data_IF_683390065074
#
_entry.id   IF_683390065074
#
_cell.length_a   1.000
_cell.length_b   1.000
_cell.length_c   1.000
_cell.angle_alpha   90.00
_cell.angle_beta   90.00
_cell.angle_gamma   90.00
#
_symmetry.space_group_name_H-M   'P 1'
#
loop_
_entity.id
_entity.type
_entity.pdbx_description
1 polymer ?
#
# COMPACT_ATOMS: atom_id res chain seq x y z
N UNK A 1 -2.11 -7.99 -11.50
CA UNK A 1 -2.80 -8.54 -10.66
C UNK A 1 -0.87 -9.67 -10.55
N UNK A 2 -0.37 -9.69 -9.07
CA UNK A 2 0.68 -10.41 -8.75
C UNK A 2 0.21 -11.78 -8.35
N UNK A 3 0.24 -12.64 -8.77
CA UNK A 3 -0.78 -13.99 -8.28
C UNK A 3 0.04 -14.60 -7.48
N UNK A 4 -0.64 -15.27 -6.48
CA UNK A 4 -0.25 -15.94 -5.01
C UNK A 4 1.14 -17.06 -5.72
N UNK A 5 2.52 -17.00 -4.91
CA UNK A 5 3.20 -18.11 -5.10
C UNK A 5 2.97 -19.04 -4.05
N UNK A 6 2.19 -20.18 -5.02
CA UNK A 6 2.52 -21.49 -4.09
C UNK A 6 3.39 -22.47 -4.52
N UNK A 7 4.61 -22.72 -3.92
CA UNK A 7 5.45 -23.90 -3.88
C UNK A 7 4.65 -24.91 -4.20
N UNK A 8 4.55 -25.62 -5.40
CA UNK A 8 4.15 -27.33 -4.94
C UNK A 8 5.56 -27.65 -5.08
N UNK A 9 5.99 -28.29 -3.77
CA UNK A 9 6.49 -28.94 -3.14
C UNK A 9 6.01 -30.82 -3.35
N UNK A 10 6.27 -31.39 -4.44
CA UNK A 10 5.69 -32.77 -4.23
C UNK A 10 6.52 -33.31 -2.71
N UNK A 11 5.39 -33.85 -2.22
CA UNK A 11 5.95 -34.53 -0.92
C UNK A 11 7.05 -35.38 -1.24
N UNK A 12 8.25 -34.67 0.01
CA UNK A 12 9.48 -35.29 -0.57
C UNK A 12 9.49 -37.08 -1.19
N UNK A 13 8.34 -37.87 -1.38
CA UNK A 13 8.07 -39.20 -1.45
C UNK A 13 6.89 -39.48 -2.90
N UNK A 14 7.17 -39.58 -3.57
CA UNK A 14 7.15 -40.31 -4.79
C UNK A 14 5.65 -41.04 -5.31
N UNK A 15 4.74 -39.98 -5.11
CA UNK A 15 3.40 -40.08 -5.06
C UNK A 15 3.09 -39.15 -6.47
N UNK A 16 3.55 -39.34 -7.56
CA UNK A 16 3.00 -38.96 -8.95
C UNK A 16 2.29 -40.13 -9.07
N UNK A 17 0.78 -40.08 -8.11
CA UNK A 17 -0.31 -40.87 -8.37
C UNK A 17 -1.28 -39.87 -8.99
N UNK A 18 -1.81 -39.85 -10.63
CA UNK A 18 -2.51 -39.28 -11.04
C UNK A 18 -3.77 -40.02 -10.54
N UNK A 19 -3.81 -40.55 -9.94
CA UNK A 19 -5.55 -40.85 -8.90
C UNK A 19 -5.45 -40.43 -7.69
N UNK A 20 -4.38 -39.59 -6.85
CA UNK A 20 -4.79 -38.68 -5.62
C UNK A 20 -4.74 -37.92 -6.21
N UNK A 21 -5.82 -36.73 -5.22
CA UNK A 21 -6.40 -35.75 -5.37
C UNK A 21 -4.95 -34.82 -4.91
N UNK A 22 -4.28 -34.53 -5.87
CA UNK A 22 -2.90 -33.36 -5.18
C UNK A 22 -3.06 -32.82 -4.19
N UNK A 23 -2.48 -32.44 -3.00
CA UNK A 23 -2.82 -32.09 -2.06
C UNK A 23 -3.22 -30.85 -2.05
N UNK A 24 -4.36 -30.68 -1.78
CA UNK A 24 -5.19 -29.27 -2.48
C UNK A 24 -4.42 -28.06 -2.43
N UNK A 25 -3.91 -27.54 -3.78
CA UNK A 25 -2.83 -26.35 -3.93
C UNK A 25 -3.40 -25.11 -3.50
N UNK A 26 -2.61 -24.63 -2.05
CA UNK A 26 -2.96 -23.49 -1.23
C UNK A 26 -3.93 -22.65 -1.72
N UNK A 27 -4.84 -22.20 -1.77
CA UNK A 27 -5.51 -20.79 -2.66
C UNK A 27 -5.64 -19.70 -1.47
N UNK A 28 -4.83 -18.52 -1.57
CA UNK A 28 -5.33 -17.69 -0.57
C UNK A 28 -7.02 -16.90 -1.23
N UNK A 29 -7.22 -16.35 -0.30
CA UNK A 29 -8.62 -15.98 -0.14
C UNK A 29 -8.97 -14.63 -0.79
N UNK A 30 -7.52 -14.03 -1.38
CA UNK A 30 -7.86 -12.78 -2.29
C UNK A 30 -6.36 -12.45 -2.80
N UNK A 31 -6.13 -11.77 -3.80
CA UNK A 31 -5.22 -11.38 -3.86
C UNK A 31 -4.27 -10.56 -3.25
N UNK A 32 -2.88 -10.59 -3.21
CA UNK A 32 -2.26 -9.60 -2.77
C UNK A 32 -1.99 -8.06 -3.22
N UNK A 33 -1.68 -6.85 -2.08
CA UNK A 33 -1.77 -5.83 -2.56
C UNK A 33 -0.63 -5.16 -3.42
N UNK A 34 -1.03 -4.30 -4.36
CA UNK A 34 0.28 -3.96 -5.31
C UNK A 34 1.37 -3.77 -4.41
N UNK A 35 2.52 -4.31 -5.31
CA UNK A 35 4.01 -3.94 -5.00
C UNK A 35 4.03 -2.30 -4.28
N UNK A 36 4.15 -1.60 -3.31
CA UNK A 36 4.52 -0.57 -3.07
C UNK A 36 5.71 -0.48 -1.97
N UNK A 37 5.69 0.60 -1.65
CA UNK A 37 7.37 1.46 -0.16
C UNK A 37 8.48 1.37 -1.19
N UNK A 38 9.43 0.48 -0.29
CA UNK A 38 10.59 0.99 -1.12
C UNK A 38 11.43 0.41 -2.38
N UNK A 39 11.92 1.14 -2.77
CA UNK A 39 11.58 0.44 -4.79
C UNK A 39 12.86 -0.39 -4.31
N UNK A 40 13.98 -0.66 -3.36
CA UNK A 40 15.22 -1.18 -3.67
C UNK A 40 14.78 -2.64 -3.35
N UNK A 41 13.49 -2.79 -2.09
CA UNK A 41 13.09 -4.05 -1.74
C UNK A 41 12.21 -4.35 -3.20
N UNK A 42 12.13 -4.00 -4.02
CA UNK A 42 10.95 -4.77 -5.31
C UNK A 42 11.72 -5.95 -5.96
N UNK A 43 13.05 -5.80 -5.91
CA UNK A 43 13.70 -6.83 -6.25
C UNK A 43 13.83 -8.35 -5.27
N UNK A 44 13.32 -8.14 -4.60
CA UNK A 44 12.63 -9.35 -3.21
C UNK A 44 11.25 -9.99 -3.80
N UNK A 45 11.07 -9.35 -4.72
CA UNK A 45 8.80 -9.64 -4.87
C UNK A 45 9.09 -10.51 -6.12
N UNK A 46 8.50 -11.87 -5.82
CA UNK A 46 8.95 -13.17 -6.90
C UNK A 46 9.94 -14.35 -6.21
N UNK A 47 10.44 -13.48 -5.24
CA UNK A 47 11.25 -14.91 -4.63
C UNK A 47 10.71 -14.90 -3.27
N UNK A 48 10.97 -16.44 -2.78
CA UNK A 48 10.98 -17.15 -1.65
C UNK A 48 11.71 -17.43 -0.77
N UNK A 49 11.50 -17.22 0.53
CA UNK A 49 12.56 -17.82 1.45
C UNK A 49 11.73 -18.87 2.55
N UNK A 50 12.76 -19.82 2.59
CA UNK A 50 12.08 -20.58 3.38
C UNK A 50 13.10 -20.80 4.79
N UNK A 51 12.07 -20.90 6.10
CA UNK A 51 12.81 -21.50 7.44
C UNK A 51 12.44 -22.70 7.80
N UNK A 52 12.95 -23.74 7.64
CA UNK A 52 12.78 -25.14 8.82
C UNK A 52 12.78 -25.16 10.26
N UNK A 53 11.67 -25.11 11.31
CA UNK A 53 11.41 -24.57 12.51
C UNK A 53 10.69 -25.98 13.28
N UNK A 54 11.77 -26.68 13.90
CA UNK A 54 10.88 -27.73 14.59
C UNK A 54 9.91 -29.05 13.50
N UNK A 55 8.64 -29.19 13.47
CA UNK A 55 8.44 -29.87 12.85
C UNK A 55 7.41 -29.07 11.71
N UNK A 56 7.41 -27.83 10.99
CA UNK A 56 7.14 -26.92 10.11
C UNK A 56 7.70 -26.17 9.20
N UNK A 57 8.17 -26.25 8.05
CA UNK A 57 8.99 -24.84 6.95
C UNK A 57 7.76 -24.08 6.73
N UNK A 58 8.26 -22.70 7.16
CA UNK A 58 7.65 -21.62 6.79
C UNK A 58 8.53 -21.56 5.73
N UNK A 59 7.52 -20.85 4.46
CA UNK A 59 7.95 -19.60 3.62
C UNK A 59 7.51 -18.70 3.16
N UNK A 60 8.22 -17.75 3.53
CA UNK A 60 7.99 -16.23 2.86
C UNK A 60 8.21 -15.66 1.48
N UNK A 61 6.92 -15.53 1.05
CA UNK A 61 7.72 -14.68 -0.49
C UNK A 61 7.05 -12.95 -0.21
N UNK A 62 8.09 -12.12 -0.07
CA UNK A 62 7.99 -10.67 0.03
C UNK A 62 6.87 -10.23 -1.10
N UNK A 63 5.81 -9.37 -0.70
CA UNK A 63 4.98 -8.81 -1.31
C UNK A 63 3.75 -9.63 -2.05
N UNK A 64 4.10 -10.40 -1.53
CA UNK A 64 2.89 -12.00 -2.13
C UNK A 64 2.30 -12.60 -0.57
N UNK A 65 2.92 -13.50 -0.18
CA UNK A 65 2.17 -14.40 1.17
C UNK A 65 3.08 -15.01 1.98
N UNK A 66 2.44 -15.55 3.08
CA UNK A 66 3.69 -16.46 4.51
C UNK A 66 2.65 -17.86 3.86
N UNK A 67 3.41 -18.63 4.23
CA UNK A 67 2.94 -20.15 4.03
C UNK A 67 3.61 -21.11 5.06
N UNK A 68 3.29 -22.22 5.60
CA UNK A 68 3.61 -23.10 6.67
C UNK A 68 2.93 -24.70 6.13
N UNK A 69 4.18 -25.52 5.56
CA UNK A 69 3.98 -26.81 5.89
C UNK A 69 4.04 -27.77 6.70
N UNK A 70 3.71 -28.11 7.54
CA UNK A 70 4.29 -29.65 8.09
C UNK A 70 4.77 -30.40 7.53
N UNK A 71 6.07 -31.13 8.04
CA UNK A 71 6.98 -31.66 7.61
C UNK A 71 7.18 -33.12 8.03
N UNK A 72 5.53 -33.50 9.12
CA UNK A 72 5.59 -35.14 9.38
C UNK A 72 5.26 -35.39 8.44
N UNK A 73 5.70 -37.18 8.06
CA UNK A 73 5.05 -38.36 7.65
C UNK A 73 3.76 -38.61 7.64
N UNK A 74 2.79 -37.44 8.17
CA UNK A 74 1.11 -38.18 8.01
C UNK A 74 0.83 -37.41 6.87
N UNK A 75 -0.36 -38.54 6.51
CA UNK A 75 -0.89 -38.39 5.22
C UNK A 75 -2.18 -37.12 5.62
N UNK A 76 -2.10 -36.54 6.57
CA UNK A 76 -3.05 -35.12 6.68
C UNK A 76 -2.34 -33.96 7.34
N UNK A 77 -0.68 -33.79 6.33
CA UNK A 77 0.12 -33.25 7.78
C UNK A 77 -0.73 -31.81 6.87
N UNK A 78 -0.22 -31.08 7.84
CA UNK A 78 -1.10 -29.70 7.77
C UNK A 78 -0.25 -28.71 6.75
N UNK A 79 -1.03 -27.98 5.62
CA UNK A 79 -0.68 -26.94 5.15
C UNK A 79 -1.44 -25.85 5.18
N UNK A 80 -0.98 -24.54 5.12
CA UNK A 80 -1.48 -23.54 5.17
C UNK A 80 -1.09 -22.00 4.67
N UNK A 81 -1.95 -21.12 4.38
CA UNK A 81 -1.80 -19.62 4.43
C UNK A 81 -1.41 -18.76 5.72
N UNK A 82 -0.44 -17.92 5.80
CA UNK A 82 -0.39 -17.86 7.20
C UNK A 82 -0.49 -16.25 7.09
N UNK A 83 -0.52 -15.31 5.96
CA UNK A 83 -1.16 -14.14 5.71
C UNK A 83 -0.73 -14.05 4.07
N UNK A 84 -1.18 -12.95 3.64
CA UNK A 84 -1.31 -12.47 2.57
C UNK A 84 -0.87 -10.81 2.50
N UNK A 85 0.28 -10.25 1.27
CA UNK A 85 0.75 -9.57 1.37
C UNK A 85 -0.36 -7.78 1.45
N UNK A 86 -0.50 -6.79 2.93
CA UNK A 86 -1.55 -6.23 2.79
C UNK A 86 -1.19 -4.61 2.80
N UNK A 87 -0.50 -4.42 3.63
CA UNK A 87 0.05 -3.28 4.28
C UNK A 87 1.46 -3.23 4.96
N UNK A 88 1.85 -2.12 4.44
CA UNK A 88 3.16 -1.69 5.44
C UNK A 88 2.94 -1.28 6.66
N UNK A 89 3.83 -1.21 7.79
CA UNK A 89 3.63 -0.77 9.45
C UNK A 89 4.28 0.47 9.02
N UNK A 90 4.04 1.57 9.62
CA UNK A 90 4.88 2.89 9.66
C UNK A 90 4.96 3.47 10.72
N UNK A 91 5.51 3.48 11.70
CA UNK A 91 5.93 4.10 12.86
C UNK A 91 7.25 4.90 12.78
N UNK A 92 6.98 6.26 13.63
CA UNK A 92 8.10 7.50 13.64
C UNK A 92 8.92 7.92 11.93
N UNK A 93 7.72 8.07 11.06
CA UNK A 93 8.22 8.13 9.46
C UNK A 93 9.24 7.15 8.77
N UNK A 94 8.95 5.84 9.42
CA UNK A 94 9.78 4.73 8.95
C UNK A 94 8.89 3.82 8.83
N UNK A 95 9.32 2.89 7.81
CA UNK A 95 8.92 1.67 7.48
C UNK A 95 9.31 0.27 8.64
N UNK A 96 8.43 -0.15 9.45
CA UNK A 96 8.72 -0.92 10.29
C UNK A 96 8.55 -2.82 10.56
N UNK A 97 7.30 -2.67 9.78
CA UNK A 97 7.54 -4.16 9.15
C UNK A 97 6.38 -4.22 8.23
N UNK A 98 5.80 -5.57 7.78
CA UNK A 98 5.03 -5.92 6.84
C UNK A 98 3.90 -6.43 6.99
N UNK A 99 2.94 -6.33 7.26
CA UNK A 99 1.81 -6.91 7.59
C UNK A 99 1.03 -7.37 6.17
N UNK A 100 0.79 -9.32 6.61
CA UNK A 100 0.48 -10.40 6.23
C UNK A 100 -1.25 -10.66 6.83
N UNK A 101 -2.17 -10.11 6.32
CA UNK A 101 -3.47 -10.51 6.42
C UNK A 101 -3.88 -11.66 5.76
N UNK A 102 -5.00 -11.66 6.14
CA UNK A 102 -6.80 -12.96 5.86
C UNK A 102 -5.93 -14.04 4.92
N UNK A 103 -4.84 -14.63 5.65
CA UNK A 103 -4.48 -16.04 5.49
C UNK A 103 -5.86 -17.30 5.95
N UNK A 104 -5.36 -18.70 6.49
CA UNK A 104 -6.23 -19.35 6.47
C UNK A 104 -7.57 -19.25 7.94
N UNK A 105 -8.49 -19.47 7.73
CA UNK A 105 -9.67 -19.62 8.75
C UNK A 105 -9.10 -19.96 10.30
N UNK A 106 -9.13 -19.19 10.99
CA UNK A 106 -8.25 -20.07 12.78
C UNK A 106 -9.32 -19.19 13.42
N UNK A 107 -10.34 -20.13 13.77
CA UNK A 107 -11.48 -19.77 14.97
C UNK A 107 -12.29 -18.90 14.13
N UNK A 108 -12.06 -17.53 14.88
CA UNK A 108 -12.88 -16.49 14.20
C UNK A 108 -12.27 -15.58 13.57
N UNK A 109 -10.94 -15.77 13.52
CA UNK A 109 -10.18 -15.08 12.68
C UNK A 109 -9.53 -15.55 11.81
N UNK A 110 -8.67 -14.67 10.50
CA UNK A 110 -7.66 -15.02 9.87
C UNK A 110 -6.58 -15.09 10.36
N UNK A 111 -5.94 -15.88 10.05
CA UNK A 111 -4.35 -16.28 10.36
C UNK A 111 -3.84 -14.65 9.69
N UNK A 112 -3.08 -14.14 10.50
CA UNK A 112 -2.15 -12.74 10.19
C UNK A 112 -0.62 -13.49 10.73
N UNK A 113 0.23 -12.75 9.82
CA UNK A 113 1.62 -12.32 10.08
C UNK A 113 2.19 -11.08 10.01
N UNK A 114 2.97 -10.75 11.10
CA UNK A 114 3.80 -9.61 10.56
C UNK A 114 5.22 -9.93 10.65
N UNK A 115 6.03 -9.37 9.03
CA UNK A 115 7.13 -9.39 8.82
C UNK A 115 8.09 -8.42 9.47
N UNK A 116 8.78 -8.02 10.16
CA UNK A 116 9.76 -7.39 10.66
C UNK A 116 11.54 -7.39 9.49
N UNK A 117 11.68 -6.24 9.18
CA UNK A 117 12.92 -6.15 8.07
C UNK A 117 14.08 -6.19 8.75
N UNK A 118 15.30 -7.11 8.86
CA UNK A 118 16.23 -7.19 9.94
C UNK A 118 17.76 -6.58 8.51
N UNK A 119 18.19 -5.47 9.21
CA UNK A 119 19.89 -5.97 8.22
C UNK A 119 20.35 -7.47 8.25
N UNK A 120 20.77 -7.61 8.12
CA UNK A 120 21.61 -9.34 7.67
C UNK A 120 22.78 -9.53 6.52
N UNK A 121 23.61 -10.43 6.46
CA UNK A 121 24.46 -10.83 5.17
C UNK A 121 23.95 -11.26 4.13
N UNK A 122 22.54 -11.95 4.13
CA UNK A 122 21.78 -12.47 3.20
C UNK A 122 20.40 -12.28 3.11
N UNK A 123 19.85 -12.00 2.53
CA UNK A 123 18.38 -12.23 2.17
C UNK A 123 17.83 -13.97 2.71
N UNK A 124 17.80 -14.22 3.72
CA UNK A 124 16.69 -14.95 4.29
C UNK A 124 15.69 -14.53 5.61
N UNK A 125 14.73 -15.73 5.93
CA UNK A 125 13.44 -16.03 6.83
C UNK A 125 14.51 -16.68 8.06
N UNK A 126 14.80 -15.40 9.29
CA UNK A 126 15.47 -16.20 10.19
C UNK A 126 15.01 -16.38 11.38
N UNK A 127 13.45 -15.88 11.79
CA UNK A 127 13.11 -16.53 12.64
C UNK A 127 11.59 -16.30 12.35
N UNK A 128 11.14 -17.50 12.93
CA UNK A 128 9.76 -17.77 13.34
C UNK A 128 9.14 -17.82 14.72
N UNK A 129 7.81 -17.29 14.84
CA UNK A 129 7.09 -17.16 16.23
C UNK A 129 5.72 -17.10 16.00
N UNK A 130 5.02 -17.78 17.32
CA UNK A 130 3.57 -17.59 17.22
C UNK A 130 3.53 -17.05 17.97
N UNK A 131 3.76 -15.93 18.31
CA UNK A 131 2.87 -14.87 20.01
C UNK A 131 1.89 -15.18 19.96
N UNK A 132 0.73 -15.03 19.47
CA UNK A 132 -0.67 -15.43 20.21
C UNK A 132 -1.48 -16.84 18.93
N UNK A 133 -2.39 -16.97 19.57
CA UNK A 133 -2.76 -18.02 18.78
C UNK A 133 -3.65 -17.02 17.38
N UNK A 134 -3.27 -18.06 16.04
CA UNK A 134 -3.55 -17.31 14.71
C UNK A 134 -2.53 -15.78 14.30
N UNK A 135 -1.73 -15.62 15.25
CA UNK A 135 -0.74 -14.29 14.50
C UNK A 135 0.69 -15.04 15.06
N UNK A 136 1.16 -14.53 13.90
CA UNK A 136 2.95 -15.01 13.70
C UNK A 136 3.31 -13.49 13.81
N UNK A 137 4.58 -13.79 13.85
CA UNK A 137 5.81 -12.78 13.70
C UNK A 137 6.83 -13.29 13.47
N UNK A 138 7.40 -12.86 12.20
CA UNK A 138 8.59 -13.21 11.23
C UNK A 138 9.64 -12.12 11.15
N UNK A 139 10.99 -12.59 11.26
CA UNK A 139 12.00 -12.12 11.12
C UNK A 139 13.01 -12.26 10.02
N UNK A 140 12.79 -11.00 8.46
CA UNK A 140 13.22 -11.66 7.39
C UNK A 140 15.04 -10.61 7.75
N UNK A 141 15.74 -11.53 7.31
CA UNK A 141 16.98 -10.46 7.36
C UNK A 141 17.40 -10.21 5.80
N UNK A 142 17.76 -8.89 5.54
CA UNK A 142 18.48 -9.09 4.05
C UNK A 142 19.38 -7.36 4.32
N UNK A 143 20.68 -7.46 3.55
CA UNK A 143 21.17 -6.24 3.28
C UNK A 143 20.87 -5.06 2.58
N UNK A 144 19.55 -5.48 2.32
CA UNK A 144 18.75 -3.92 1.49
C UNK A 144 18.18 -3.16 2.98
N UNK A 145 17.97 -3.76 3.85
CA UNK A 145 17.92 -2.70 4.93
C UNK A 145 19.39 -2.36 5.90
N UNK A 146 19.70 -2.49 5.80
CA UNK A 146 21.41 -1.67 6.27
C UNK A 146 21.74 -1.08 6.45
N UNK A 147 21.53 0.13 5.27
CA UNK A 147 21.65 1.91 5.36
C UNK A 147 20.51 2.13 6.26
N UNK A 148 21.04 2.93 7.07
CA UNK A 148 20.51 3.97 7.98
C UNK A 148 19.14 4.55 7.55
N UNK A 149 19.29 4.79 6.27
CA UNK A 149 18.09 5.71 5.33
C UNK A 149 17.28 4.50 4.43
N UNK A 150 17.56 3.63 4.81
CA UNK A 150 16.98 2.66 3.80
C UNK A 150 15.41 2.36 3.82
N UNK A 151 15.23 2.60 5.09
CA UNK A 151 13.13 2.34 5.72
C UNK A 151 12.83 3.84 6.10
N UNK A 152 13.11 4.75 5.27
CA UNK A 152 12.73 6.12 5.72
C UNK A 152 11.54 6.29 4.66
N UNK A 153 10.34 6.78 4.99
CA UNK A 153 9.25 7.07 4.05
C UNK A 153 9.42 8.26 3.19
N UNK A 154 9.58 9.28 3.84
CA UNK A 154 9.71 10.31 3.08
C UNK A 154 10.67 10.63 1.78
N UNK A 155 11.36 9.76 1.84
CA UNK A 155 12.14 9.81 0.47
C UNK A 155 11.47 9.01 -0.82
N UNK A 156 10.99 7.99 0.17
CA UNK A 156 10.72 6.57 -0.72
C UNK A 156 8.80 7.43 -1.55
N UNK A 157 8.48 8.22 -1.10
CA UNK A 157 7.49 9.05 -1.92
C UNK A 157 8.21 9.40 -2.94
N UNK A 158 6.46 9.53 -3.80
CA UNK A 158 6.71 10.35 -5.25
C UNK A 158 7.01 11.92 -5.10
N UNK A 159 7.33 12.96 -5.84
CA UNK A 159 7.34 14.01 -5.49
C UNK A 159 6.52 14.59 -5.23
N UNK A 160 5.29 14.64 -5.52
CA UNK A 160 3.73 15.23 -5.49
C UNK A 160 3.82 14.78 -3.88
N UNK A 161 3.78 13.54 -4.06
CA UNK A 161 3.44 13.31 -2.25
C UNK A 161 4.26 13.82 -1.18
N UNK A 162 5.91 14.39 -1.53
CA UNK A 162 6.64 14.57 -0.42
C UNK A 162 6.18 15.75 -0.37
N UNK A 163 6.04 16.80 -1.75
CA UNK A 163 5.31 18.30 -1.82
C UNK A 163 4.30 18.28 -0.55
N UNK A 164 3.12 17.62 -0.78
CA UNK A 164 2.10 17.60 0.00
C UNK A 164 2.31 17.09 1.85
N UNK A 165 3.12 16.43 1.70
CA UNK A 165 3.71 16.33 3.39
C UNK A 165 4.46 17.62 4.13
N UNK A 166 5.35 17.81 3.06
CA UNK A 166 6.08 19.40 3.19
C UNK A 166 4.78 20.59 3.50
N UNK A 167 4.32 20.66 3.21
CA UNK A 167 2.61 21.51 3.50
C UNK A 167 2.26 20.89 4.55
N UNK A 168 1.66 19.74 4.80
CA UNK A 168 0.99 19.27 6.18
C UNK A 168 1.88 19.45 7.47
N UNK A 169 3.25 19.49 7.41
CA UNK A 169 4.53 20.16 8.35
C UNK A 169 4.72 21.16 8.36
N UNK A 170 4.47 22.10 7.82
CA UNK A 170 4.55 23.88 7.55
C UNK A 170 3.04 24.16 7.95
N UNK A 171 1.98 23.67 7.62
CA UNK A 171 0.74 23.61 8.02
C UNK A 171 0.63 23.88 9.75
N UNK A 172 1.34 22.40 9.78
CA UNK A 172 1.60 21.80 11.95
C UNK A 172 2.26 22.73 12.17
N UNK A 173 3.61 24.00 11.86
CA UNK A 173 4.51 24.35 12.30
C UNK A 173 3.77 25.78 12.56
N UNK A 174 3.37 25.80 11.56
CA UNK A 174 2.31 27.64 12.05
C UNK A 174 0.83 27.51 12.40
N UNK A 175 0.84 26.25 13.24
CA UNK A 175 -0.19 26.09 14.17
C UNK A 175 -1.43 25.77 13.22
N UNK A 176 -1.95 26.15 11.66
CA UNK A 176 -2.67 26.05 10.94
C UNK A 176 -3.72 24.89 11.45
N UNK A 177 -2.95 22.87 11.96
CA UNK A 177 -3.90 22.01 12.17
C UNK A 177 -3.05 21.28 13.55
N UNK A 178 -4.24 20.87 13.85
CA UNK A 178 -4.14 20.24 15.06
C UNK A 178 -3.08 18.64 15.28
N UNK A 179 -2.41 18.33 16.01
CA UNK A 179 -1.42 16.84 15.96
C UNK A 179 -2.26 15.91 15.16
N UNK A 180 -3.18 15.60 15.81
CA UNK A 180 -4.72 15.02 15.33
C UNK A 180 -4.94 15.51 13.55
N UNK A 181 -5.06 16.36 13.15
CA UNK A 181 -5.24 16.70 11.96
C UNK A 181 -4.10 15.94 11.26
N UNK A 182 -2.92 16.88 11.44
CA UNK A 182 -1.79 15.95 10.84
C UNK A 182 -1.50 14.28 10.77
N UNK A 183 -1.97 13.46 12.12
CA UNK A 183 -1.58 12.24 11.75
C UNK A 183 -2.97 11.49 10.98
N UNK A 184 -4.13 12.40 10.79
CA UNK A 184 -5.01 11.96 9.54
C UNK A 184 -4.21 12.44 8.70
N UNK A 185 -3.99 13.45 8.25
CA UNK A 185 -3.33 14.15 6.89
C UNK A 185 -2.11 12.96 6.67
N UNK A 186 -1.45 12.74 7.07
CA UNK A 186 -0.62 11.60 7.02
C UNK A 186 -1.08 10.30 6.56
N UNK A 187 -2.04 10.14 7.34
CA UNK A 187 -2.42 8.62 6.87
C UNK A 187 -3.04 8.64 5.57
N UNK A 188 -3.96 9.29 5.39
CA UNK A 188 -4.33 9.87 3.96
C UNK A 188 -3.07 10.12 2.81
N UNK A 189 -2.36 10.68 3.02
CA UNK A 189 -0.95 10.49 1.88
C UNK A 189 -0.14 9.01 2.00
N UNK A 190 -0.73 8.39 3.18
CA UNK A 190 0.20 7.02 3.22
C UNK A 190 -0.79 6.14 2.46
N UNK A 191 -2.22 6.53 2.44
CA UNK A 191 -2.69 5.40 1.49
C UNK A 191 -2.68 5.53 0.16
N UNK A 192 -2.67 7.08 -0.10
CA UNK A 192 -2.76 7.48 -1.42
C UNK A 192 -1.08 6.85 -2.15
N UNK A 193 -0.16 6.71 -1.60
CA UNK A 193 1.02 6.12 -2.02
C UNK A 193 0.73 4.90 -1.56
N UNK A 194 -0.47 4.15 -1.68
CA UNK A 194 -0.60 2.74 -1.58
C UNK A 194 0.03 1.71 -0.06
N UNK A 195 0.74 2.64 0.66
CA UNK A 195 1.67 2.01 1.83
C UNK A 195 0.61 1.47 2.69
N UNK A 196 -0.86 2.08 2.91
CA UNK A 196 -1.57 1.74 3.96
C UNK A 196 -3.16 1.10 3.04
N UNK A 197 -3.76 0.30 3.50
CA UNK A 197 -4.92 -0.21 2.63
C UNK A 197 -5.89 0.80 3.00
N UNK A 198 -7.04 1.31 2.48
CA UNK A 198 -8.05 2.05 2.87
C UNK A 198 -8.36 0.71 3.46
N UNK A 199 -9.28 1.35 4.39
CA UNK A 199 -10.52 0.38 5.46
C UNK A 199 -11.28 -0.09 3.93
N UNK A 200 -11.47 -1.81 3.79
CA UNK A 200 -12.50 -1.76 3.22
C UNK A 200 -13.65 -1.38 3.73
N UNK A 201 -14.48 -0.61 2.85
CA UNK A 201 -16.21 -0.44 2.75
C UNK A 201 -17.02 -1.68 2.89
N UNK A 202 -16.65 -3.02 3.38
CA UNK A 202 -17.31 -4.03 3.06
C UNK A 202 -16.67 -5.36 3.58
N UNK A 203 -16.86 -5.87 5.23
CA UNK A 203 -16.87 -6.09 6.12
C UNK A 203 -18.33 -6.17 6.68
N UNK A 204 -19.40 -6.88 6.85
CA UNK A 204 -20.07 -6.73 7.96
C UNK A 204 -19.93 -7.62 9.08
N UNK A 205 -19.26 -6.50 10.10
CA UNK A 205 -19.45 -6.63 11.43
C UNK A 205 -20.77 -6.90 11.37
N UNK A 206 -21.26 -8.03 11.95
CA UNK A 206 -22.28 -8.37 12.32
C UNK A 206 -22.57 -7.73 14.06
N UNK A 207 -22.68 -6.66 14.16
CA UNK A 207 -23.04 -5.94 15.20
C UNK A 207 -24.71 -5.68 14.72
N UNK A 208 -25.57 -5.78 16.18
CA UNK A 208 -26.70 -6.02 15.87
C UNK A 208 -27.37 -4.55 15.71
N UNK A 209 -28.49 -4.55 15.07
CA UNK A 209 -29.06 -3.40 14.49
C UNK A 209 -29.85 -2.21 15.07
N UNK A 210 -29.40 -1.20 14.27
CA UNK A 210 -29.84 0.07 15.00
C UNK A 210 -30.04 0.74 13.55
N UNK A 211 -31.49 1.50 13.43
CA UNK A 211 -32.00 1.85 12.15
C UNK A 211 -31.45 3.10 11.85
N UNK A 212 -30.32 3.38 10.99
CA UNK A 212 -30.33 4.84 10.31
C UNK A 212 -29.10 4.65 9.17
N UNK A 213 -29.23 3.31 8.21
CA UNK A 213 -28.22 3.38 7.07
C UNK A 213 -29.01 2.94 6.05
N UNK A 214 -30.04 3.52 5.44
CA UNK A 214 -30.67 2.83 4.25
C UNK A 214 -30.12 4.18 3.55
N UNK A 215 -28.80 3.64 2.53
CA UNK A 215 -28.12 4.19 1.68
C UNK A 215 -27.96 3.92 -0.05
N UNK A 216 -29.09 3.70 -0.54
CA UNK A 216 -29.35 3.65 -2.09
C UNK A 216 -29.36 2.23 -2.76
N UNK A 217 -30.22 1.23 -2.36
CA UNK A 217 -29.89 -0.23 -2.94
C UNK A 217 -30.63 0.27 -4.60
N UNK A 218 -30.44 0.70 -5.00
CA UNK A 218 -31.09 0.97 -6.29
C UNK A 218 -31.09 1.64 -7.17
N UNK A 219 -31.26 1.81 -8.91
CA UNK A 219 -30.82 2.17 -9.60
C UNK A 219 -31.96 3.43 -9.92
N UNK A 220 -33.21 3.18 -10.00
CA UNK A 220 -33.97 4.06 -9.47
C UNK A 220 -33.92 5.54 -8.30
N UNK A 221 -33.00 4.75 -6.73
CA UNK A 221 -33.15 6.11 -6.09
C UNK A 221 -31.79 6.58 -6.58
N UNK A 222 -30.81 6.33 -7.24
CA UNK A 222 -29.73 6.87 -7.36
C UNK A 222 -29.80 8.10 -8.51
N UNK A 223 -30.66 7.64 -9.48
CA UNK A 223 -31.23 8.45 -10.61
C UNK A 223 -32.56 9.87 -9.73
N UNK A 224 -33.40 9.47 -9.06
CA UNK A 224 -33.64 10.90 -8.16
C UNK A 224 -33.18 11.13 -7.38
N UNK A 225 -32.21 10.66 -6.33
CA UNK A 225 -31.16 12.11 -5.72
C UNK A 225 -30.22 12.58 -6.53
N UNK A 226 -29.66 11.97 -7.39
CA UNK A 226 -29.17 12.63 -8.81
C UNK A 226 -29.61 14.29 -9.31
N UNK A 227 -31.17 14.05 -9.97
CA UNK A 227 -31.81 14.87 -10.33
C UNK A 227 -32.07 15.81 -8.76
N UNK A 228 -32.19 15.29 -7.31
CA UNK A 228 -32.48 16.72 -6.44
C UNK A 228 -31.13 17.17 -6.16
N UNK A 229 -29.81 16.65 -6.24
CA UNK A 229 -28.54 16.94 -6.49
C UNK A 229 -28.17 18.21 -7.71
N UNK A 230 -28.85 17.80 -8.64
CA UNK A 230 -28.54 18.71 -9.89
C UNK A 230 -29.58 19.30 -9.81
N UNK A 231 -30.58 19.96 -9.45
CA UNK A 231 -31.68 20.91 -8.79
C UNK A 231 -30.83 21.91 -7.73
N UNK A 232 -30.47 21.30 -6.61
CA UNK A 232 -29.72 22.20 -5.88
C UNK A 232 -28.61 22.38 -5.78
N UNK A 233 -27.50 22.00 -6.73
CA UNK A 233 -26.41 22.74 -7.38
C UNK A 233 -26.66 23.99 -8.88
N UNK A 234 -27.67 24.22 -8.73
CA UNK A 234 -28.14 25.12 -9.94
C UNK A 234 -29.17 25.85 -8.72
N UNK A 235 -29.51 25.65 -8.12
CA UNK A 235 -29.93 26.82 -6.51
C UNK A 235 -29.07 27.04 -6.18
N UNK A 236 -27.80 26.62 -5.75
CA UNK A 236 -26.63 27.02 -5.19
C UNK A 236 -25.62 28.33 -6.09
N UNK A 237 -25.92 27.97 -7.62
CA UNK A 237 -25.04 28.57 -8.39
C UNK A 237 -26.09 29.84 -8.72
N UNK A 238 -27.26 29.95 -8.60
CA UNK A 238 -28.33 31.12 -8.70
C UNK A 238 -28.24 32.12 -7.35
N UNK A 239 -27.92 31.66 -6.37
CA UNK A 239 -26.94 32.07 -4.88
C UNK A 239 -25.64 32.69 -5.13
N UNK A 240 -24.94 32.08 -5.94
CA UNK A 240 -23.81 32.54 -5.94
C UNK A 240 -23.52 33.76 -7.16
N UNK A 241 -24.17 33.60 -7.82
CA UNK A 241 -24.44 34.25 -9.26
C UNK A 241 -24.98 35.96 -8.06
N UNK A 242 -26.28 35.66 -7.73
CA UNK A 242 -27.09 36.98 -6.66
C UNK A 242 -25.90 37.66 -5.96
N UNK A 243 -25.19 36.72 -5.08
CA UNK A 243 -24.05 38.07 -4.12
C UNK A 243 -22.95 37.92 -4.88
N UNK A 244 -22.85 37.76 -6.83
CA UNK A 244 -21.70 38.06 -6.88
C UNK A 244 -20.30 37.56 -6.94
N UNK A 245 -20.38 36.22 -6.31
CA UNK A 245 -19.50 35.04 -6.15
C UNK A 245 -19.24 34.60 -7.12
N UNK A 246 -17.82 34.35 -7.79
CA UNK A 246 -17.23 33.53 -8.52
C UNK A 246 -17.14 32.47 -8.40
N UNK A 247 -17.41 31.05 -9.43
CA UNK A 247 -17.06 29.71 -8.98
C UNK A 247 -16.83 28.97 -10.54
N UNK A 248 -15.82 28.50 -10.49
CA UNK A 248 -15.52 27.69 -11.89
C UNK A 248 -15.46 26.37 -11.81
N UNK A 249 -15.83 25.11 -12.92
CA UNK A 249 -16.00 24.10 -12.83
C UNK A 249 -14.42 23.81 -12.99
N UNK A 250 -14.01 22.21 -12.32
CA UNK A 250 -12.96 22.09 -12.96
C UNK A 250 -13.88 20.91 -14.24
N UNK A 251 -13.03 21.00 -15.79
CA UNK A 251 -13.69 20.24 -16.61
C UNK A 251 -12.17 19.58 -17.25
N UNK A 252 -12.69 18.28 -16.90
CA UNK A 252 -12.10 17.16 -17.71
C UNK A 252 -11.97 17.42 -19.25
N UNK A 253 -10.55 17.56 -19.43
CA UNK A 253 -10.05 16.95 -21.31
C UNK A 253 -11.19 17.76 -22.57
N UNK A 254 -11.00 18.77 -23.20
CA UNK A 254 -10.63 18.79 -24.51
C UNK A 254 -9.85 19.77 -25.49
N UNK A 255 -8.87 19.25 -25.75
CA UNK A 255 -8.37 19.92 -27.01
C UNK A 255 -7.83 21.03 -27.36
N UNK A 256 -6.47 21.40 -27.54
CA UNK A 256 -5.63 22.39 -27.94
C UNK A 256 -6.01 22.29 -29.97
N UNK A 257 -6.91 23.78 -29.93
CA UNK A 257 -6.58 24.11 -31.05
C UNK A 257 -6.17 25.81 -31.19
N UNK A 258 -5.19 25.63 -32.14
CA UNK A 258 -4.34 26.73 -32.43
C UNK A 258 -5.49 28.69 -32.27
N UNK A 259 -4.80 29.50 -31.94
CA UNK A 259 -5.02 30.75 -32.32
C UNK A 259 -3.77 31.41 -32.19
N UNK A 260 -3.20 31.82 -33.54
CA UNK A 260 -1.43 31.95 -33.73
C UNK A 260 -2.05 33.91 -33.34
N UNK A 261 -0.65 34.55 -32.68
CA UNK A 261 -0.67 35.86 -32.91
C UNK A 261 1.13 36.08 -33.01
N UNK A 262 1.44 36.07 -34.47
CA UNK A 262 2.73 37.71 -35.03
C UNK A 262 3.80 37.56 -33.80
N UNK A 263 4.45 37.12 -34.72
CA UNK A 263 6.05 37.43 -34.23
C UNK A 263 6.29 39.00 -34.98
N UNK A 264 7.38 39.97 -33.66
CA UNK A 264 8.38 40.36 -34.24
C UNK A 264 9.82 39.86 -34.35
N UNK A 265 10.53 40.64 -35.13
CA UNK A 265 11.78 40.08 -35.54
C UNK A 265 12.67 41.09 -34.84
N UNK A 266 13.75 40.02 -34.14
CA UNK A 266 15.42 40.25 -33.92
C UNK A 266 16.00 41.85 -33.30
N UNK A 267 16.29 41.51 -32.27
CA UNK A 267 18.36 41.44 -32.00
C UNK A 267 18.84 40.50 -31.36
N UNK A 268 20.26 40.61 -31.94
CA UNK A 268 21.36 39.94 -31.19
C UNK A 268 21.69 39.41 -30.01
N UNK A 269 22.40 38.96 -29.18
CA UNK A 269 22.50 38.68 -27.95
C UNK A 269 23.73 39.13 -27.65
N UNK A 270 24.01 40.55 -26.72
CA UNK A 270 25.25 41.17 -25.94
C UNK A 270 25.85 39.93 -24.41
N UNK A 271 27.20 39.89 -25.26
CA UNK A 271 27.76 39.49 -24.29
C UNK A 271 28.06 39.27 -22.93
N UNK A 272 26.68 38.92 -21.83
CA UNK A 272 27.38 39.63 -20.67
C UNK A 272 28.52 38.87 -20.01
N UNK A 273 30.15 40.15 -19.83
CA UNK A 273 30.94 39.65 -19.32
C UNK A 273 30.62 39.20 -17.68
N UNK A 274 30.86 37.85 -17.42
CA UNK A 274 30.79 37.55 -16.18
C UNK A 274 32.44 38.08 -15.32
N UNK A 275 32.53 38.83 -14.24
CA UNK A 275 34.03 38.90 -13.58
C UNK A 275 34.37 37.88 -12.83
N UNK A 276 35.99 37.12 -12.89
CA UNK A 276 36.17 35.98 -12.17
C UNK A 276 36.73 36.59 -10.61
N UNK A 277 35.79 36.18 -9.65
CA UNK A 277 36.14 36.30 -8.54
C UNK A 277 37.23 35.98 -7.91
N UNK A 278 38.19 37.02 -7.42
CA UNK A 278 39.53 36.80 -6.67
C UNK A 278 39.68 35.33 -5.91
N UNK A 279 40.61 34.60 -6.18
CA UNK A 279 40.87 33.41 -4.96
C UNK A 279 41.70 34.45 -4.02
N UNK A 280 41.07 34.18 -3.20
CA UNK A 280 42.06 34.49 -2.00
C UNK A 280 42.94 33.35 -1.07
N UNK A 281 44.26 33.39 -1.47
CA UNK A 281 44.98 32.49 -0.52
C UNK A 281 45.20 32.78 0.70
N UNK A 282 45.29 31.49 1.61
CA UNK A 282 45.72 31.71 3.54
C UNK A 282 44.73 29.93 3.94
#
# INVERSE_FOLDING_TARGET
AAKMKVVEEPNTFGVNNPFLPQASRLQAKRDPSPVSGPAHLFRLSGKCFSLVESTYKYEFCPFHNVTQHEQTFRWNAYSGVLGIWHEWEIANNTFTGMWMRDGDACRSRSRQSKVELACGKSNRLAHVSKPSTCVYALTFETPLVCHPHALLVYPTLPEALQRRWDEVEQDLADELITAQGHEKLLRTLFEDAGYFKAPEENEPTQLEGGPDSLGLETLENCRKAHKELSKEIKRLKGLLTQHGIPYVRPTETSSLEHLGHKTPRAKPPEQLRGDPGLRGSL
#
